data_IF_627289852496
#
_entry.id   IF_627289852496
#
_cell.length_a   1.000
_cell.length_b   1.000
_cell.length_c   1.000
_cell.angle_alpha   90.00
_cell.angle_beta   90.00
_cell.angle_gamma   90.00
#
_symmetry.space_group_name_H-M   'P 1'
#
loop_
_entity.id
_entity.type
_entity.pdbx_description
1 polymer ?
#
# COMPACT_ATOMS: atom_id res chain seq x y z
N UNK A 1 -12.47 -6.58 -12.90
CA UNK A 1 -12.15 -7.07 -11.38
C UNK A 1 -11.40 -5.95 -10.29
N UNK A 2 -11.80 -6.17 -9.15
CA UNK A 2 -11.58 -4.95 -8.16
C UNK A 2 -9.72 -4.90 -8.01
N UNK A 3 -9.18 -3.44 -7.94
CA UNK A 3 -7.59 -3.80 -7.70
C UNK A 3 -7.77 -2.62 -6.46
N UNK A 4 -7.45 -3.22 -5.35
CA UNK A 4 -7.14 -2.10 -4.16
C UNK A 4 -5.57 -2.08 -3.80
N UNK A 5 -5.29 -0.98 -4.12
CA UNK A 5 -3.96 -0.65 -4.08
C UNK A 5 -3.67 0.01 -3.08
N UNK A 6 -2.47 -0.52 -2.06
CA UNK A 6 -2.66 0.07 -0.63
C UNK A 6 -1.01 0.71 -0.80
N UNK A 7 -0.82 2.41 -0.54
CA UNK A 7 0.86 2.95 -1.07
C UNK A 7 1.51 2.55 0.18
N UNK A 8 2.84 3.16 0.11
CA UNK A 8 3.99 2.55 1.21
C UNK A 8 4.04 4.41 1.96
N UNK A 9 4.62 4.18 3.15
CA UNK A 9 5.15 5.30 4.02
C UNK A 9 5.16 6.63 3.13
N UNK A 10 4.46 7.86 3.70
CA UNK A 10 4.77 9.39 3.27
C UNK A 10 4.23 9.00 1.58
N UNK A 11 3.35 8.35 1.16
CA UNK A 11 2.88 7.91 0.06
C UNK A 11 1.45 8.60 0.21
N UNK A 12 0.62 8.33 -1.37
CA UNK A 12 -1.04 8.72 -1.30
C UNK A 12 -1.87 7.84 -2.59
N UNK A 13 -2.88 7.42 -2.37
CA UNK A 13 -3.82 7.22 -2.91
C UNK A 13 -3.51 8.04 -4.46
N UNK A 14 -3.09 9.01 -4.61
CA UNK A 14 -2.91 9.34 -5.64
C UNK A 14 -1.42 9.78 -6.32
N UNK A 15 -0.40 8.49 -6.08
CA UNK A 15 0.74 8.43 -6.53
C UNK A 15 1.22 8.06 -7.71
N UNK A 16 1.75 7.98 -8.08
CA UNK A 16 2.58 7.92 -9.84
C UNK A 16 2.01 6.56 -9.93
N UNK A 17 2.12 4.85 -9.13
CA UNK A 17 1.46 4.05 -9.71
C UNK A 17 0.00 3.59 -9.64
N UNK A 18 -0.35 4.54 -9.00
CA UNK A 18 -1.92 4.67 -8.72
C UNK A 18 -2.48 5.32 -9.64
N UNK A 19 -1.94 6.17 -10.52
CA UNK A 19 -2.05 6.34 -11.93
C UNK A 19 -1.59 5.69 -12.91
N UNK A 20 -0.75 5.13 -12.64
CA UNK A 20 -0.17 3.93 -14.15
C UNK A 20 -1.04 2.89 -13.77
N UNK A 21 -1.90 2.59 -12.53
CA UNK A 21 -2.41 0.99 -12.31
C UNK A 21 -3.93 1.55 -13.13
N UNK A 22 -4.68 2.74 -12.74
CA UNK A 22 -5.57 3.20 -13.13
C UNK A 22 -5.70 3.17 -15.15
N UNK A 23 -4.35 3.83 -15.38
CA UNK A 23 -4.38 3.96 -17.30
C UNK A 23 -3.64 2.39 -17.53
N UNK A 24 -2.98 1.75 -17.77
CA UNK A 24 -2.79 0.34 -17.60
C UNK A 24 -4.27 -0.94 -17.82
N UNK A 25 -5.47 -0.60 -16.82
CA UNK A 25 -6.05 -1.41 -16.44
C UNK A 25 -7.42 -0.69 -16.25
N UNK A 26 -7.50 -0.15 -17.82
CA UNK A 26 -8.81 0.37 -17.67
C UNK A 26 -10.23 0.11 -17.15
N UNK A 27 -10.46 -1.15 -17.36
CA UNK A 27 -11.77 -1.82 -17.61
C UNK A 27 -11.71 -2.12 -16.16
N UNK A 28 -10.65 -2.41 -15.20
CA UNK A 28 -10.75 -3.02 -13.75
C UNK A 28 -11.20 -1.51 -13.07
N UNK A 29 -12.03 -2.30 -11.66
CA UNK A 29 -12.36 -1.18 -10.80
C UNK A 29 -10.71 -0.80 -9.77
N UNK A 30 -10.15 0.08 -10.09
CA UNK A 30 -9.12 0.27 -9.54
C UNK A 30 -9.32 1.61 -7.90
N UNK A 31 -9.26 0.89 -7.01
CA UNK A 31 -9.73 1.48 -5.61
C UNK A 31 -7.79 2.19 -5.57
N UNK A 32 -8.02 3.35 -4.87
CA UNK A 32 -6.14 3.43 -4.17
C UNK A 32 -6.61 4.48 -3.01
N UNK A 33 -6.63 4.33 -1.54
CA UNK A 33 -7.17 4.93 -0.68
C UNK A 33 -6.13 6.33 -0.11
N UNK A 34 -6.18 7.15 0.58
CA UNK A 34 -5.40 7.41 1.02
C UNK A 34 -5.45 6.90 2.50
N UNK A 35 -4.10 6.57 3.09
CA UNK A 35 -4.07 5.36 4.15
C UNK A 35 -3.54 6.35 5.47
N UNK A 36 -4.65 6.56 6.07
CA UNK A 36 -3.94 7.01 7.57
C UNK A 36 -2.96 6.82 8.39
N UNK A 37 -2.17 7.98 9.14
CA UNK A 37 -0.75 7.30 9.60
C UNK A 37 -1.00 6.68 10.56
N UNK A 38 -2.09 6.82 11.48
CA UNK A 38 -2.37 5.87 12.60
C UNK A 38 -2.37 4.52 12.42
N UNK A 39 -2.18 3.45 12.52
CA UNK A 39 -2.01 2.78 12.24
C UNK A 39 -4.11 1.86 12.33
N UNK A 40 -3.90 1.55 13.76
CA UNK A 40 -5.51 1.35 13.36
C UNK A 40 -6.83 1.50 12.90
N UNK A 41 -6.48 3.29 12.36
CA UNK A 41 -7.02 3.93 11.70
C UNK A 41 -7.41 3.34 10.34
N UNK A 42 -6.10 3.04 9.61
CA UNK A 42 -5.32 2.25 8.56
C UNK A 42 -6.34 0.99 8.54
N UNK A 43 -5.62 0.32 9.20
CA UNK A 43 -6.76 -0.84 9.36
C UNK A 43 -7.83 -1.24 8.94
N UNK A 44 -8.40 -0.43 10.06
CA UNK A 44 -10.04 -0.70 10.10
C UNK A 44 -10.33 0.64 8.45
N UNK A 45 -9.99 1.44 8.02
CA UNK A 45 -10.19 1.84 6.84
C UNK A 45 -9.74 0.65 5.33
N UNK A 46 -8.70 0.21 5.53
CA UNK A 46 -8.74 -1.14 4.64
C UNK A 46 -9.86 -1.66 4.90
N UNK A 47 -9.79 -2.83 5.78
CA UNK A 47 -10.72 -3.65 6.30
C UNK A 47 -12.63 -3.17 5.77
N UNK A 48 -12.49 -2.20 5.88
CA UNK A 48 -14.12 -1.38 5.98
C UNK A 48 -14.08 -1.46 3.59
N UNK A 49 -12.94 -1.41 3.00
CA UNK A 49 -12.72 -1.17 1.61
C UNK A 49 -12.96 -2.97 1.28
N UNK A 50 -12.18 -4.02 1.37
CA UNK A 50 -12.10 -4.95 1.17
C UNK A 50 -12.94 -5.85 1.53
N UNK A 51 -13.60 -5.85 3.09
CA UNK A 51 -15.15 -6.52 2.87
C UNK A 51 -16.08 -6.52 2.10
N UNK A 52 -16.41 -5.26 1.78
CA UNK A 52 -17.19 -4.89 0.53
C UNK A 52 -17.24 -5.26 -0.51
N UNK A 53 -16.09 -6.23 -0.76
CA UNK A 53 -16.05 -6.51 -2.22
C UNK A 53 -15.92 -8.09 -2.28
N UNK A 54 -16.45 -8.50 -3.44
CA UNK A 54 -16.31 -10.08 -3.59
C UNK A 54 -14.86 -11.15 -3.64
N UNK A 55 -14.66 -11.79 -2.94
CA UNK A 55 -12.92 -12.02 -2.75
C UNK A 55 -12.07 -12.66 -3.89
N UNK A 56 -13.02 -13.70 -4.81
CA UNK A 56 -12.98 -14.22 -6.03
C UNK A 56 -12.49 -13.34 -7.12
N UNK A 57 -12.85 -12.01 -7.03
CA UNK A 57 -12.90 -10.52 -7.93
C UNK A 57 -11.95 -9.68 -7.57
N UNK A 58 -10.78 -9.84 -6.38
CA UNK A 58 -10.70 -8.94 -5.90
C UNK A 58 -8.97 -9.09 -5.77
N UNK A 59 -7.99 -8.42 -5.90
CA UNK A 59 -6.79 -8.43 -6.10
C UNK A 59 -6.72 -7.24 -5.02
N UNK A 60 -5.51 -7.62 -3.83
CA UNK A 60 -4.94 -6.40 -3.15
C UNK A 60 -3.35 -6.27 -3.75
N UNK A 61 -2.94 -4.95 -3.97
CA UNK A 61 -1.60 -4.80 -4.38
C UNK A 61 -0.81 -3.93 -3.29
N UNK A 62 -0.03 -4.39 -2.54
CA UNK A 62 0.68 -3.59 -1.58
C UNK A 62 2.43 -3.09 -1.90
N UNK A 63 2.71 -1.93 -1.62
CA UNK A 63 3.96 -1.39 -1.75
C UNK A 63 4.80 -1.39 -0.73
N UNK A 64 5.58 -1.24 0.12
CA UNK A 64 6.41 -1.06 1.17
C UNK A 64 5.59 -1.79 2.58
N UNK A 65 4.80 -0.38 3.26
CA UNK A 65 4.02 -0.33 4.48
C UNK A 65 2.63 -0.77 3.11
N UNK A 66 2.40 -0.60 3.02
CA UNK A 66 0.66 -0.62 2.14
C UNK A 66 0.97 -2.22 1.67
N UNK A 67 2.09 -3.37 1.96
CA UNK A 67 2.49 -4.32 1.23
C UNK A 67 2.56 -5.04 2.89
N UNK A 68 2.82 -4.46 3.98
CA UNK A 68 2.44 -5.05 5.23
C UNK A 68 0.79 -4.95 5.87
N UNK A 69 0.36 -4.19 5.60
CA UNK A 69 -0.55 -4.14 5.80
C UNK A 69 -1.74 -4.82 4.74
N UNK A 70 -1.38 -5.43 3.82
CA UNK A 70 -1.86 -6.03 2.76
C UNK A 70 -1.71 -7.77 2.85
N UNK A 71 -0.34 -8.07 3.32
CA UNK A 71 0.13 -9.72 4.15
C UNK A 71 -1.01 -9.73 5.37
N UNK A 72 -1.57 -8.76 6.29
CA UNK A 72 -2.62 -9.20 7.38
C UNK A 72 -4.00 -9.38 6.72
N UNK A 73 -4.59 -8.78 5.61
CA UNK A 73 -5.94 -9.30 5.08
C UNK A 73 -5.86 -10.66 4.40
N UNK A 74 -6.37 -11.48 5.04
CA UNK A 74 -6.30 -13.05 4.87
C UNK A 74 -7.86 -12.86 3.39
N UNK A 75 -7.53 -14.17 2.86
CA UNK A 75 -8.75 -14.80 1.96
C UNK A 75 -9.05 -13.86 0.34
N UNK A 76 -8.10 -12.95 0.30
CA UNK A 76 -7.87 -12.17 -1.01
C UNK A 76 -6.65 -12.96 -1.47
N UNK A 77 -6.24 -12.28 -2.87
CA UNK A 77 -5.05 -12.49 -3.57
C UNK A 77 -5.20 -11.47 -3.56
N UNK A 78 -3.31 -11.62 -3.02
CA UNK A 78 -2.50 -10.31 -3.07
C UNK A 78 -1.08 -10.32 -3.73
N UNK A 79 -0.64 -8.95 -4.31
CA UNK A 79 0.71 -9.15 -4.85
C UNK A 79 1.35 -7.89 -3.64
N UNK A 80 2.33 -8.41 -3.40
CA UNK A 80 3.24 -7.49 -2.28
C UNK A 80 4.73 -7.37 -2.74
N UNK A 81 4.48 -6.20 -3.02
CA UNK A 81 6.23 -5.37 -3.53
C UNK A 81 6.70 -4.87 -2.40
N UNK A 82 7.85 -5.23 -2.44
CA UNK A 82 9.57 -5.08 -0.87
C UNK A 82 8.46 -4.64 0.09
N UNK A 83 7.79 -5.94 0.91
CA UNK A 83 6.66 -5.81 2.21
C UNK A 83 8.28 -5.20 3.32
N UNK A 84 7.91 -4.13 4.16
CA UNK A 84 8.41 -3.60 5.01
C UNK A 84 7.67 -4.46 6.29
N UNK A 85 8.68 -5.34 6.24
CA UNK A 85 7.73 -6.26 8.21
C UNK A 85 8.59 -5.49 9.07
N UNK A 86 9.76 -5.17 9.23
CA UNK A 86 10.77 -4.41 10.13
C UNK A 86 10.49 -2.94 10.44
N UNK A 87 9.40 -2.22 10.10
CA UNK A 87 9.29 -0.90 9.88
C UNK A 87 9.42 -0.43 11.50
N UNK A 88 8.74 -1.00 12.54
CA UNK A 88 9.30 -0.89 13.53
C UNK A 88 10.54 -0.71 14.06
N UNK A 89 11.68 -1.84 13.46
CA UNK A 89 12.97 -1.16 14.03
C UNK A 89 13.76 -0.29 13.29
N UNK A 90 13.33 0.10 11.51
CA UNK A 90 14.17 1.21 10.55
C UNK A 90 13.17 2.94 11.56
N UNK A 91 12.23 2.48 11.82
CA UNK A 91 11.75 4.01 12.46
C UNK A 91 11.85 3.94 13.72
N UNK A 92 12.97 3.31 14.31
CA UNK A 92 13.50 3.64 15.99
C UNK A 92 14.70 3.99 15.89
N UNK A 93 15.29 4.01 14.64
CA UNK A 93 17.00 3.77 14.42
C UNK A 93 17.04 4.80 13.98
N UNK A 94 15.75 6.08 13.59
CA UNK A 94 15.61 7.23 12.57
C UNK A 94 14.53 7.91 13.33
N UNK A 95 14.29 8.24 14.46
CA UNK A 95 13.79 9.41 15.39
C UNK A 95 14.08 10.40 15.34
N UNK A 96 13.79 11.36 14.68
CA UNK A 96 14.27 12.78 14.90
C UNK A 96 15.11 13.14 13.78
N UNK A 97 15.18 12.60 12.86
CA UNK A 97 16.26 12.67 11.71
C UNK A 97 16.37 12.60 10.26
N UNK A 98 16.12 13.79 9.96
CA UNK A 98 15.48 14.09 8.74
C UNK A 98 16.74 13.21 7.36
N UNK A 99 16.55 11.70 6.94
CA UNK A 99 17.12 11.12 5.93
C UNK A 99 17.34 11.79 4.64
N UNK A 100 18.74 11.59 4.07
CA UNK A 100 18.80 12.20 2.95
C UNK A 100 17.98 11.76 2.20
N UNK A 101 17.26 11.98 0.55
CA UNK A 101 16.31 11.09 -0.54
C UNK A 101 17.84 10.46 -1.48
N UNK A 102 17.80 9.26 -1.21
CA UNK A 102 18.67 8.24 -1.30
C UNK A 102 18.15 8.34 -3.75
N UNK A 103 18.39 9.55 -4.14
CA UNK A 103 18.67 9.47 -5.33
C UNK A 103 19.29 8.33 -6.11
N UNK A 104 19.16 7.32 -6.60
CA UNK A 104 20.05 6.20 -7.10
C UNK A 104 20.80 6.81 -7.82
N UNK A 105 21.66 8.12 -7.88
CA UNK A 105 22.55 8.03 -9.15
C UNK A 105 24.36 7.70 -8.24
N UNK A 106 24.47 5.84 -8.47
CA UNK A 106 25.72 5.96 -8.03
C UNK A 106 25.48 4.31 -9.13
N UNK A 107 25.91 4.93 -10.95
CA UNK A 107 27.25 4.64 -11.27
C UNK A 107 27.48 5.26 -12.81
#
# INVERSE_FOLDING_TARGET
MNIVYLHGLSSSGNSNTASKLRELLPDDNVITPDIPVEPDKALTLIHSIVDRLPKEDTLIIGTSMGAMYAQQISGYRRILVNPAFHVSELLRDNEGETLPFFSGTML
#
